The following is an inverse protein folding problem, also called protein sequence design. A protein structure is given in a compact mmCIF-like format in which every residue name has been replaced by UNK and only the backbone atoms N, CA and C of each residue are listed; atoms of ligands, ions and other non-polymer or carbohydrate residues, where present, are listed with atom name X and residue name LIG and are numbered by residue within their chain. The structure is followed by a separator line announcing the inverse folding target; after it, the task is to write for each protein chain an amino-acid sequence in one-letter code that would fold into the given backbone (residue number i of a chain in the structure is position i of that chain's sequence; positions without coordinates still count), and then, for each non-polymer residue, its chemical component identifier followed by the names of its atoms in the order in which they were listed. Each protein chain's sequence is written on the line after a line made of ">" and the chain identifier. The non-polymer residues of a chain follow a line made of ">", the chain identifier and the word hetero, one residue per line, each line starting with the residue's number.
data_IF_710749628727
#
_entry.id   IF_710749628727
#
_cell.length_a   1.000
_cell.length_b   1.000
_cell.length_c   1.000
_cell.angle_alpha   90.00
_cell.angle_beta   90.00
_cell.angle_gamma   90.00
#
_symmetry.space_group_name_H-M   'P 1'
#
loop_
_entity.id
_entity.type
_entity.pdbx_description
1 polymer ?
#
# COMPACT_ATOMS: atom_id res chain seq x y z
N UNK A 1 22.66 5.80 0.28
CA UNK A 1 21.11 5.83 -0.28
C UNK A 1 20.61 7.39 -1.21
N UNK A 2 19.86 6.84 -2.41
CA UNK A 2 19.88 8.00 -3.12
C UNK A 2 18.53 8.45 -3.34
N UNK A 3 18.19 9.55 -3.98
CA UNK A 3 16.61 9.69 -4.51
C UNK A 3 16.76 9.75 -5.71
N UNK A 4 15.80 9.88 -6.33
CA UNK A 4 15.27 10.55 -8.10
C UNK A 4 14.08 11.61 -8.12
N UNK A 5 14.07 12.31 -8.23
CA UNK A 5 12.86 13.24 -8.70
C UNK A 5 11.95 12.74 -9.87
N UNK A 6 10.76 13.34 -9.59
CA UNK A 6 9.79 13.25 -10.72
C UNK A 6 10.07 13.79 -12.36
N UNK A 7 11.15 14.59 -12.05
CA UNK A 7 11.75 15.41 -13.31
C UNK A 7 12.86 14.19 -14.15
N UNK A 8 13.35 13.17 -12.64
CA UNK A 8 14.77 12.28 -13.61
C UNK A 8 15.42 12.60 -12.84
N UNK A 9 16.12 13.95 -12.12
CA UNK A 9 17.39 13.88 -11.39
C UNK A 9 17.54 12.84 -10.28
N UNK A 10 19.00 12.78 -10.35
CA UNK A 10 19.45 11.59 -9.00
C UNK A 10 19.85 12.81 -8.12
N UNK A 11 20.00 12.69 -7.22
CA UNK A 11 20.77 13.27 -5.63
C UNK A 11 20.85 12.24 -4.72
N UNK A 12 21.95 12.52 -3.68
CA UNK A 12 22.22 11.88 -2.83
C UNK A 12 21.42 12.32 -1.35
N UNK A 13 21.03 11.43 -0.71
CA UNK A 13 19.87 11.80 0.34
C UNK A 13 20.25 10.99 1.39
N UNK A 14 21.25 9.94 1.59
CA UNK A 14 22.64 9.87 2.67
C UNK A 14 23.81 9.33 2.04
N UNK A 15 24.95 10.45 2.25
CA UNK A 15 26.30 10.69 1.55
C UNK A 15 27.14 9.26 2.11
N UNK A 16 26.85 8.75 3.38
CA UNK A 16 27.72 7.43 4.49
C UNK A 16 26.20 7.04 4.92
N UNK A 17 26.77 5.39 5.08
CA UNK A 17 25.92 4.83 5.70
C UNK A 17 26.94 3.33 6.48
N UNK A 18 26.86 2.92 7.58
CA UNK A 18 27.59 2.13 8.24
C UNK A 18 27.00 0.79 9.18
N UNK A 19 27.59 0.36 9.37
CA UNK A 19 26.72 -0.96 10.54
C UNK A 19 26.64 -2.01 9.38
N UNK A 20 25.58 -3.39 10.24
CA UNK A 20 25.42 -3.96 9.93
C UNK A 20 24.30 -4.67 10.04
N UNK A 21 23.12 -4.24 8.71
CA UNK A 21 21.53 -4.90 9.16
C UNK A 21 21.58 -6.65 9.10
N UNK A 22 20.91 -7.31 10.35
CA UNK A 22 20.92 -8.17 10.78
C UNK A 22 20.09 -9.20 9.80
N UNK A 23 20.02 -9.95 9.60
CA UNK A 23 18.70 -11.18 8.57
C UNK A 23 17.49 -10.73 9.58
N UNK A 24 16.83 -10.01 8.75
CA UNK A 24 15.08 -9.75 9.50
C UNK A 24 15.16 -8.78 10.20
N UNK A 25 16.71 -7.97 10.64
CA UNK A 25 16.64 -6.89 10.87
C UNK A 25 16.26 -5.53 10.42
N UNK A 26 16.29 -4.44 11.05
CA UNK A 26 16.06 -3.51 10.52
C UNK A 26 17.47 -1.88 10.36
N UNK A 27 17.31 -1.09 10.00
CA UNK A 27 17.49 -0.35 9.80
C UNK A 27 17.10 1.41 9.59
N UNK A 28 16.31 2.29 10.19
CA UNK A 28 15.63 3.60 10.41
C UNK A 28 16.89 4.40 10.48
N UNK A 29 16.51 5.34 8.84
CA UNK A 29 17.39 6.82 8.04
C UNK A 29 16.07 7.50 8.73
N UNK A 30 16.07 8.89 9.03
CA UNK A 30 15.26 10.13 9.16
C UNK A 30 15.88 11.36 8.91
N UNK A 31 14.92 11.94 8.69
CA UNK A 31 15.19 13.41 8.36
C UNK A 31 15.64 14.24 9.69
N UNK A 32 16.78 15.28 9.42
CA UNK A 32 17.24 15.89 10.73
C UNK A 32 16.03 16.35 11.86
N UNK A 33 14.91 16.84 11.17
CA UNK A 33 13.59 17.40 11.49
C UNK A 33 12.62 16.60 12.58
N UNK A 34 13.54 15.12 12.35
CA UNK A 34 12.48 14.14 13.30
C UNK A 34 12.43 14.71 14.84
N UNK A 35 10.92 14.08 15.26
CA UNK A 35 11.28 14.97 16.58
C UNK A 35 11.76 13.93 17.64
N UNK A 36 12.26 14.46 18.60
CA UNK A 36 13.46 14.22 19.52
C UNK A 36 13.10 12.46 20.29
N UNK A 37 11.71 11.61 19.63
CA UNK A 37 11.35 10.53 20.57
C UNK A 37 11.70 9.92 19.98
N UNK A 38 12.08 9.07 18.51
CA UNK A 38 12.22 8.27 17.80
C UNK A 38 13.68 8.12 17.98
N UNK A 39 14.20 6.60 18.38
CA UNK A 39 15.48 5.97 17.97
C UNK A 39 15.66 5.91 16.34
N UNK A 40 16.89 6.01 15.98
CA UNK A 40 17.21 5.92 14.79
C UNK A 40 18.47 5.52 14.48
N UNK A 41 18.56 4.93 13.08
CA UNK A 41 20.40 4.54 12.82
C UNK A 41 21.35 5.70 12.41
N UNK A 42 20.52 6.39 11.66
CA UNK A 42 21.20 7.30 10.88
C UNK A 42 19.89 8.73 10.30
N UNK A 43 20.90 9.67 9.80
CA UNK A 43 20.01 10.78 9.57
C UNK A 43 20.55 11.25 8.05
N UNK A 44 19.65 11.87 7.22
CA UNK A 44 19.60 12.43 6.03
C UNK A 44 21.30 13.36 6.15
N UNK A 45 21.91 13.18 5.33
CA UNK A 45 23.18 14.05 5.12
C UNK A 45 22.89 15.79 5.12
N UNK A 46 21.89 16.07 4.45
CA UNK A 46 21.62 17.36 5.25
C UNK A 46 19.92 17.99 5.42
N UNK A 47 19.74 19.00 6.16
CA UNK A 47 18.32 19.17 6.69
C UNK A 47 17.39 19.87 5.78
N UNK A 48 18.16 20.15 4.67
CA UNK A 48 17.50 20.63 2.96
C UNK A 48 17.14 18.85 2.45
N UNK A 49 17.54 18.33 2.21
CA UNK A 49 17.41 16.71 1.79
C UNK A 49 15.54 16.70 1.98
N UNK A 50 14.53 16.76 1.16
CA UNK A 50 13.63 15.92 1.46
C UNK A 50 13.23 14.69 0.31
N UNK A 51 11.99 13.82 0.82
CA UNK A 51 11.82 13.10 -0.41
C UNK A 51 10.51 13.31 -0.44
N UNK A 52 9.91 13.88 -1.42
CA UNK A 52 8.45 14.22 -1.79
C UNK A 52 7.78 12.77 -2.37
N UNK A 53 6.26 13.20 -2.41
CA UNK A 53 5.36 11.95 -2.91
C UNK A 53 5.29 11.36 -3.85
N UNK A 54 5.85 11.78 -4.68
CA UNK A 54 6.32 11.10 -6.32
C UNK A 54 7.64 10.97 -6.84
N UNK A 55 8.77 10.23 -5.29
CA UNK A 55 9.80 10.10 -5.77
C UNK A 55 9.92 9.20 -6.33
N UNK A 56 11.47 8.53 -6.30
CA UNK A 56 12.40 7.13 -6.09
C UNK A 56 13.11 7.08 -5.24
N UNK A 57 12.79 6.12 -4.14
CA UNK A 57 14.10 5.75 -3.24
C UNK A 57 15.46 4.65 -3.78
N UNK A 58 16.43 5.08 -3.56
CA UNK A 58 17.18 3.62 -4.45
C UNK A 58 18.78 3.50 -3.35
N UNK A 59 18.44 1.93 -3.49
CA UNK A 59 19.49 1.75 -2.63
C UNK A 59 20.65 1.20 -3.50
N UNK A 60 21.77 1.89 -3.34
CA UNK A 60 23.00 1.28 -3.92
C UNK A 60 24.23 0.27 -3.07
N UNK A 61 24.57 -0.49 -3.61
CA UNK A 61 25.79 -0.72 -3.28
C UNK A 61 27.16 0.24 -3.31
N UNK A 62 28.62 -0.12 -2.51
CA UNK A 62 29.60 0.48 -2.77
C UNK A 62 30.14 0.91 -4.46
N UNK A 63 29.53 0.39 -5.27
CA UNK A 63 29.84 0.23 -6.64
C UNK A 63 29.19 0.96 -7.11
N UNK A 64 28.16 1.50 -6.92
CA UNK A 64 27.10 2.08 -7.11
C UNK A 64 26.23 1.55 -7.97
N UNK A 65 25.85 -0.10 -8.15
CA UNK A 65 25.18 -1.08 -8.28
C UNK A 65 23.80 -0.48 -7.95
N UNK A 66 23.01 -0.61 -8.48
CA UNK A 66 21.09 -0.48 -7.28
C UNK A 66 20.79 -1.85 -7.14
N UNK A 67 20.65 -2.09 -5.39
CA UNK A 67 20.40 -3.50 -5.12
C UNK A 67 19.20 -3.44 -4.97
N UNK A 68 18.17 -2.14 -4.68
CA UNK A 68 16.94 -1.81 -4.64
C UNK A 68 16.42 -0.92 -4.59
N UNK A 69 15.11 -0.60 -5.18
CA UNK A 69 14.65 0.88 -5.10
C UNK A 69 13.00 0.38 -4.96
N UNK A 70 12.25 1.89 -4.66
CA UNK A 70 10.67 1.72 -4.54
C UNK A 70 10.39 3.16 -5.13
N UNK A 71 9.79 3.04 -6.79
CA UNK A 71 9.44 4.15 -7.05
C UNK A 71 8.13 4.58 -6.44
N UNK A 72 7.38 5.57 -5.86
CA UNK A 72 6.27 5.66 -5.73
C UNK A 72 5.31 7.16 -5.79
N UNK A 73 4.23 7.53 -6.27
CA UNK A 73 3.23 8.10 -6.68
C UNK A 73 3.17 8.12 -7.89
N UNK A 74 2.67 9.23 -8.54
CA UNK A 74 1.89 8.99 -10.27
C UNK A 74 2.82 9.29 -11.31
N UNK A 75 3.64 10.30 -10.38
CA UNK A 75 4.91 10.47 -11.74
C UNK A 75 6.21 10.26 -11.13
N UNK A 76 6.50 8.99 -10.36
CA UNK A 76 7.65 8.56 -10.08
C UNK A 76 8.93 8.78 -11.80
N UNK A 77 9.79 8.88 -11.77
CA UNK A 77 10.45 8.74 -13.00
C UNK A 77 11.06 6.93 -13.19
N UNK A 78 11.40 6.76 -12.12
CA UNK A 78 11.91 5.47 -12.11
C UNK A 78 11.47 4.19 -10.72
N UNK A 79 11.07 3.22 -11.32
CA UNK A 79 10.20 2.26 -10.56
C UNK A 79 10.84 0.81 -11.29
N UNK A 80 9.81 -0.50 -10.07
CA UNK A 80 10.30 -1.55 -10.60
C UNK A 80 8.47 -1.69 -11.92
N UNK A 81 8.78 -2.50 -12.74
CA UNK A 81 7.25 -2.26 -13.60
C UNK A 81 6.62 -1.28 -13.42
N UNK A 82 5.78 -0.86 -12.29
CA UNK A 82 4.53 -0.17 -12.15
C UNK A 82 5.07 -0.01 -10.82
N UNK A 83 5.19 1.85 -10.33
CA UNK A 83 4.87 2.81 -9.06
C UNK A 83 3.91 1.99 -7.91
N UNK A 84 4.33 2.19 -7.08
CA UNK A 84 3.06 1.79 -5.97
C UNK A 84 2.74 3.62 -5.82
N UNK A 85 1.83 3.32 -5.33
CA UNK A 85 0.74 4.67 -4.81
C UNK A 85 1.84 5.25 -3.72
N UNK A 86 1.85 6.88 -3.75
CA UNK A 86 2.82 7.31 -2.89
C UNK A 86 1.89 7.70 -1.44
N UNK A 87 2.91 7.65 -0.18
CA UNK A 87 1.91 7.72 1.05
C UNK A 87 1.51 8.95 1.34
N UNK A 88 -0.02 9.20 1.63
CA UNK A 88 -0.17 10.42 2.43
C UNK A 88 0.02 11.10 3.59
N UNK A 89 -0.38 11.99 4.10
CA UNK A 89 0.40 13.03 5.22
C UNK A 89 -0.31 11.82 6.37
N UNK A 90 0.48 10.96 7.25
CA UNK A 90 0.96 10.30 8.37
C UNK A 90 0.54 9.13 7.83
N UNK A 91 0.85 8.77 6.85
CA UNK A 91 0.99 7.28 6.09
C UNK A 91 2.09 6.48 5.57
N UNK A 92 2.23 4.94 5.86
CA UNK A 92 3.67 4.99 5.08
C UNK A 92 3.68 3.75 3.98
N UNK A 93 4.80 3.73 3.44
CA UNK A 93 4.68 2.47 2.71
C UNK A 93 5.38 1.50 3.35
N UNK A 94 5.03 0.01 3.40
CA UNK A 94 5.56 -1.33 3.34
C UNK A 94 5.60 -1.59 2.65
N UNK A 95 6.79 -3.14 2.57
CA UNK A 95 7.35 -3.76 1.52
C UNK A 95 6.49 -5.35 2.32
N UNK A 96 5.60 -6.08 1.60
CA UNK A 96 4.65 -6.98 2.03
C UNK A 96 5.60 -8.73 2.23
N UNK A 97 5.45 -9.01 3.63
CA UNK A 97 5.42 -10.17 3.83
C UNK A 97 5.63 -11.35 2.70
N UNK A 98 4.63 -11.42 1.90
CA UNK A 98 4.17 -12.70 1.03
C UNK A 98 3.43 -11.96 -0.10
N UNK A 99 3.30 -12.53 -1.15
CA UNK A 99 2.22 -11.94 -2.68
C UNK A 99 0.85 -12.29 -1.97
N UNK A 100 0.45 -12.46 -1.06
CA UNK A 100 -1.06 -12.25 -0.50
C UNK A 100 -1.05 -11.51 0.79
N UNK A 101 0.32 -10.68 0.91
CA UNK A 101 -0.22 -9.78 2.22
C UNK A 101 -0.91 -9.23 2.38
N UNK A 102 -1.64 -8.53 3.13
CA UNK A 102 -2.89 -7.30 2.94
C UNK A 102 -2.49 -6.48 4.13
N UNK A 103 -2.98 -5.29 4.40
CA UNK A 103 -2.98 -4.43 5.69
C UNK A 103 -3.62 -5.06 6.65
N UNK A 104 -4.42 -5.77 7.16
CA UNK A 104 -4.85 -6.33 7.99
C UNK A 104 -3.90 -7.49 8.36
N UNK A 105 -3.34 -8.46 7.38
CA UNK A 105 -2.09 -9.92 7.60
C UNK A 105 -0.90 -9.09 8.34
N UNK A 106 -0.48 -7.55 7.90
CA UNK A 106 0.73 -7.02 8.08
C UNK A 106 0.32 -6.44 9.58
N UNK A 107 -0.17 -6.42 9.67
CA UNK A 107 -1.00 -5.75 11.11
C UNK A 107 -0.83 -6.72 11.93
N UNK A 108 -1.74 -7.89 11.75
CA UNK A 108 -1.97 -8.80 12.51
C UNK A 108 -1.55 -9.93 12.38
N UNK A 109 -0.73 -11.07 12.30
CA UNK A 109 0.05 -12.25 12.21
C UNK A 109 1.32 -12.23 11.00
N UNK A 110 1.10 -11.94 10.01
CA UNK A 110 2.06 -11.04 8.97
C UNK A 110 3.24 -10.89 9.55
N UNK A 111 3.21 -9.69 10.08
CA UNK A 111 3.86 -8.79 10.41
C UNK A 111 5.62 -9.18 11.09
N UNK A 112 5.74 -10.61 12.02
CA UNK A 112 6.84 -11.44 11.96
C UNK A 112 7.26 -11.89 10.87
N UNK A 113 6.97 -11.79 9.60
CA UNK A 113 7.04 -12.77 8.78
C UNK A 113 8.47 -11.84 7.70
N UNK A 114 8.61 -10.54 7.94
CA UNK A 114 9.70 -9.99 7.53
C UNK A 114 8.97 -9.43 6.55
N UNK A 115 10.08 -8.31 5.93
CA UNK A 115 9.44 -6.88 4.61
C UNK A 115 9.71 -7.66 3.24
N UNK A 116 9.83 -8.85 2.85
CA UNK A 116 10.76 -9.34 2.26
C UNK A 116 9.88 -9.48 0.79
N UNK A 117 8.88 -9.57 0.14
CA UNK A 117 8.04 -9.85 -1.04
C UNK A 117 8.88 -8.44 -1.71
N UNK A 118 9.28 -9.32 -3.36
CA UNK A 118 9.67 -8.82 -4.65
C UNK A 118 9.64 -9.42 -5.36
N UNK A 119 8.28 -8.65 -6.50
CA UNK A 119 7.97 -9.19 -7.87
C UNK A 119 8.42 -8.53 -8.83
N UNK A 120 9.52 -7.65 -8.50
CA UNK A 120 10.13 -6.44 -9.38
C UNK A 120 8.92 -5.69 -9.76
N UNK A 121 7.66 -5.77 -8.87
CA UNK A 121 6.77 -4.57 -9.20
C UNK A 121 6.19 -3.68 -8.14
N UNK A 122 7.05 -2.77 -7.96
CA UNK A 122 6.43 -1.75 -6.96
C UNK A 122 5.18 -1.52 -6.54
N UNK A 123 4.06 -1.52 -7.29
CA UNK A 123 2.72 -1.68 -7.53
C UNK A 123 2.34 -2.46 -6.25
N UNK A 124 2.64 -3.92 -6.61
CA UNK A 124 1.95 -5.06 -5.89
C UNK A 124 2.71 -5.32 -4.85
N UNK A 125 4.37 -5.15 -4.36
CA UNK A 125 5.32 -5.48 -3.43
C UNK A 125 4.84 -4.58 -2.08
N UNK A 126 4.23 -3.59 -2.38
CA UNK A 126 4.12 -2.96 -0.96
C UNK A 126 2.36 -2.52 -0.39
N UNK A 127 2.19 -2.07 0.36
CA UNK A 127 0.68 -1.81 1.05
C UNK A 127 1.07 -0.57 1.53
N UNK A 128 0.00 0.25 1.99
CA UNK A 128 -0.15 1.48 2.17
C UNK A 128 -0.74 1.49 3.92
N UNK A 129 -0.21 1.79 4.95
CA UNK A 129 -0.55 2.00 6.29
C UNK A 129 -0.59 3.05 6.53
N UNK A 130 -1.55 2.95 7.10
CA UNK A 130 -2.73 4.36 7.93
C UNK A 130 -1.89 4.68 9.17
N UNK A 131 -0.94 3.93 9.84
CA UNK A 131 -0.19 4.34 10.81
C UNK A 131 1.00 3.79 10.49
N UNK A 132 2.74 4.95 10.61
CA UNK A 132 3.52 4.22 10.40
C UNK A 132 4.02 3.56 11.65
N UNK A 133 4.91 2.50 11.47
CA UNK A 133 5.36 1.76 12.39
C UNK A 133 7.17 1.82 12.10
N UNK A 134 7.78 2.48 12.54
CA UNK A 134 8.99 2.46 11.65
C UNK A 134 10.17 1.45 12.84
N UNK A 135 10.95 0.57 12.49
CA UNK A 135 11.70 -0.17 12.98
C UNK A 135 13.00 0.84 12.78
N UNK A 136 14.22 0.28 13.80
CA UNK A 136 15.38 0.65 13.83
C UNK A 136 16.47 -0.85 14.15
N UNK A 137 17.96 -0.78 14.17
CA UNK A 137 18.99 -2.18 14.79
C UNK A 137 18.40 -2.13 15.95
N UNK A 138 17.82 -1.49 17.17
CA UNK A 138 17.72 -1.70 18.25
C UNK A 138 16.16 -2.40 18.50
N UNK A 139 15.08 -2.48 17.08
CA UNK A 139 13.85 -3.36 17.34
C UNK A 139 13.96 -4.71 17.36
N UNK A 140 13.57 -5.74 17.67
CA UNK A 140 13.43 -7.22 17.37
C UNK A 140 13.56 -7.55 15.92
N UNK A 141 14.13 -9.12 15.77
CA UNK A 141 14.42 -9.13 14.71
C UNK A 141 12.73 -9.75 14.10
N UNK A 142 12.67 -10.04 13.09
CA UNK A 142 11.43 -10.77 12.46
C UNK A 142 11.79 -11.89 11.99
N UNK A 143 11.92 -12.54 12.75
CA UNK A 143 12.25 -14.00 12.55
C UNK A 143 10.80 -14.92 13.40
N UNK A 144 10.72 -15.82 13.09
CA UNK A 144 9.11 -17.01 13.37
C UNK A 144 10.41 -18.15 14.47
N UNK A 145 11.02 -17.38 15.41
CA UNK A 145 11.47 -18.05 16.86
C UNK A 145 9.86 -18.18 17.36
N UNK A 146 9.51 -19.38 17.62
CA UNK A 146 8.06 -19.53 17.99
C UNK A 146 8.87 -19.47 19.79
N UNK A 147 8.03 -18.82 19.95
CA UNK A 147 7.98 -18.92 22.04
C UNK A 147 7.22 -19.93 21.84
N UNK A 148 7.52 -21.05 21.59
CA UNK A 148 7.22 -22.32 22.60
C UNK A 148 8.89 -23.17 23.66
N UNK A 149 9.08 -21.82 24.12
CA UNK A 149 9.64 -22.93 25.14
C UNK A 149 8.19 -23.61 25.84
N UNK A 150 8.53 -24.99 26.41
CA UNK A 150 7.52 -25.59 26.92
C UNK A 150 7.95 -24.98 28.19
N UNK A 151 7.16 -24.27 29.30
CA UNK A 151 7.04 -24.62 30.63
C UNK A 151 7.22 -26.01 30.49
N UNK A 152 8.12 -26.58 31.52
CA UNK A 152 7.66 -27.85 31.73
C UNK A 152 6.65 -27.66 33.27
N UNK A 153 5.27 -28.01 32.66
CA UNK A 153 4.51 -28.99 33.87
C UNK A 153 5.18 -29.72 34.31
N UNK A 154 5.39 -29.83 35.74
CA UNK A 154 6.08 -30.87 36.38
C UNK A 154 4.95 -32.38 35.97
N UNK A 155 5.31 -33.75 35.33
CA UNK A 155 4.49 -34.40 35.29
C UNK A 155 3.88 -34.48 36.56
N UNK A 156 2.44 -34.70 36.64
CA UNK A 156 1.65 -35.47 37.65
C UNK A 156 1.50 -36.84 36.98
N UNK A 157 2.25 -37.42 37.78
CA UNK A 157 1.89 -39.21 37.45
C UNK A 157 0.85 -39.18 36.88
N UNK A 158 0.14 -40.38 35.87
CA UNK A 158 -0.96 -40.61 35.54
C UNK A 158 -1.86 -41.57 36.45
N UNK A 159 -2.39 -40.64 37.63
CA UNK A 159 -3.55 -41.34 38.29
C UNK A 159 -4.79 -42.40 37.01
N UNK A 160 -4.18 -43.57 37.38
CA UNK A 160 -5.35 -44.51 36.71
C UNK A 160 -6.53 -43.85 36.53
N UNK A 161 -7.39 -43.66 35.63
CA UNK A 161 -9.01 -43.16 35.59
C UNK A 161 -9.82 -44.88 35.61
N UNK A 162 -10.24 -44.43 35.95
CA UNK A 162 -11.81 -46.60 35.65
C UNK A 162 -12.04 -45.83 34.58
N UNK A 163 -11.60 -46.88 33.32
CA UNK A 163 -13.26 -46.79 32.15
C UNK A 163 -14.30 -47.06 32.52
N UNK A 164 -15.02 -45.84 32.81
CA UNK A 164 -16.56 -45.88 32.53
C UNK A 164 -17.04 -46.18 31.24
N UNK A 165 -17.74 -47.65 30.77
CA UNK A 165 -18.62 -47.81 29.39
C UNK A 165 -19.32 -46.93 29.36
N UNK A 166 -19.08 -46.59 28.07
CA UNK A 166 -20.67 -45.52 27.41
C UNK A 166 -21.85 -46.24 27.35
N UNK A 167 -22.69 -45.62 27.85
CA UNK A 167 -24.20 -45.58 27.78
C UNK A 167 -24.04 -45.13 26.78
N UNK A 168 -24.94 -45.87 25.29
CA UNK A 168 -25.42 -45.14 24.05
C UNK A 168 -26.47 -43.93 24.56
N UNK A 169 -26.42 -42.70 24.66
CA UNK A 169 -27.08 -41.65 24.22
C UNK A 169 -28.07 -42.07 23.03
N UNK A 170 -29.22 -41.66 23.25
CA UNK A 170 -30.63 -41.59 22.55
C UNK A 170 -30.45 -40.42 21.22
N UNK A 171 -29.86 -40.70 20.08
CA UNK A 171 -29.79 -39.67 18.66
C UNK A 171 -31.33 -38.75 18.90
N UNK A 172 -31.50 -37.44 18.87
CA UNK A 172 -32.23 -36.81 18.60
C UNK A 172 -32.67 -36.95 17.28
N UNK A 173 -34.26 -36.96 17.21
CA UNK A 173 -34.83 -36.94 15.61
C UNK A 173 -34.90 -35.49 15.55
N UNK A 174 -34.68 -34.61 14.76
CA UNK A 174 -34.47 -33.51 14.03
C UNK A 174 -36.08 -33.50 13.71
N UNK A 175 -36.80 -32.89 13.47
CA UNK A 175 -38.31 -32.31 13.91
C UNK A 175 -37.84 -30.69 12.95
N UNK A 176 -38.17 -31.10 11.39
CA UNK A 176 -38.16 -29.51 10.37
C UNK A 176 -38.91 -28.55 11.08
N UNK A 177 -38.17 -27.50 11.75
CA UNK A 177 -38.45 -26.04 11.74
C UNK A 177 -38.95 -25.84 10.45
N UNK A 178 -40.18 -24.85 10.52
CA UNK A 178 -40.85 -24.29 8.98
C UNK A 178 -40.39 -22.91 8.85
N UNK A 179 -39.29 -23.00 7.93
CA UNK A 179 -38.90 -21.90 6.85
C UNK A 179 -40.41 -21.07 6.91
N UNK A 180 -39.68 -19.19 7.53
CA UNK A 180 -40.89 -18.62 7.25
C UNK A 180 -40.36 -17.66 5.31
N UNK A 181 -41.41 -17.61 5.04
CA UNK A 181 -40.98 -17.03 3.51
C UNK A 181 -40.82 -15.62 3.78
N UNK A 182 -40.01 -14.60 3.21
CA UNK A 182 -39.54 -13.46 3.50
C UNK A 182 -40.44 -12.62 3.06
N UNK A 183 -41.17 -12.01 3.84
CA UNK A 183 -41.94 -10.55 4.08
C UNK A 183 -41.43 -9.44 3.24
N UNK A 184 -41.84 -9.05 1.59
CA UNK A 184 -41.59 -8.40 0.88
C UNK A 184 -41.93 -7.06 1.47
N UNK A 185 -41.49 -6.18 2.15
CA UNK A 185 -41.74 -4.79 2.23
C UNK A 185 -41.73 -4.03 1.24
N UNK A 186 -42.84 -2.98 0.73
CA UNK A 186 -42.51 -2.28 -0.34
C UNK A 186 -41.38 -0.53 0.04
N UNK A 187 -40.81 -0.70 -1.44
CA UNK A 187 -39.73 0.17 -1.56
C UNK A 187 -40.42 1.48 -1.86
N UNK A 188 -40.81 2.63 -1.05
CA UNK A 188 -41.06 3.94 -1.75
C UNK A 188 -40.83 4.66 -2.38
N UNK A 189 -41.20 4.56 -3.87
CA UNK A 189 -40.91 5.23 -5.27
C UNK A 189 -41.14 6.52 -4.47
N UNK A 190 -39.20 7.57 -4.74
CA UNK A 190 -38.75 8.86 -3.94
C UNK A 190 -39.59 9.35 -5.62
N UNK A 191 -40.00 10.90 -4.70
CA UNK A 191 -41.13 11.90 -5.43
C UNK A 191 -40.01 12.86 -5.78
N UNK A 192 -39.91 12.87 -7.39
CA UNK A 192 -38.86 13.88 -7.92
C UNK A 192 -39.22 15.46 -7.41
N UNK A 193 -37.84 15.70 -6.35
CA UNK A 193 -37.60 17.33 -6.24
C UNK A 193 -37.30 18.10 -7.66
N UNK A 194 -37.56 19.40 -7.56
CA UNK A 194 -37.84 20.45 -8.23
C UNK A 194 -36.61 20.97 -8.14
N UNK A 195 -35.87 20.93 -9.41
CA UNK A 195 -34.44 22.12 -9.10
C UNK A 195 -34.51 23.20 -9.50
N UNK A 196 -34.96 24.10 -8.83
CA UNK A 196 -34.78 25.83 -8.96
C UNK A 196 -33.17 26.36 -9.53
N UNK A 197 -32.83 27.27 -10.70
CA UNK A 197 -31.95 27.75 -11.01
C UNK A 197 -31.60 28.64 -9.84
N UNK A 198 -29.85 28.70 -9.27
CA UNK A 198 -29.19 29.27 -8.53
C UNK A 198 -28.13 30.23 -10.28
N UNK A 199 -28.81 31.47 -9.94
CA UNK A 199 -28.18 32.37 -10.61
C UNK A 199 -26.59 32.66 -10.60
N UNK A 200 -25.83 32.71 -11.24
CA UNK A 200 -24.51 32.54 -10.99
C UNK A 200 -23.84 33.62 -11.30
N UNK A 201 -22.77 34.15 -10.31
CA UNK A 201 -22.35 35.48 -9.85
C UNK A 201 -21.04 35.71 -11.39
N UNK A 202 -21.49 36.71 -12.04
CA UNK A 202 -20.53 37.78 -12.98
C UNK A 202 -19.03 37.85 -12.26
N UNK A 203 -18.19 37.56 -12.43
CA UNK A 203 -17.17 38.03 -11.89
C UNK A 203 -15.99 38.93 -13.31
N UNK A 204 -15.71 39.87 -13.17
CA UNK A 204 -14.73 40.70 -14.19
C UNK A 204 -13.68 40.64 -14.64
N UNK A 205 -12.88 40.01 -15.74
CA UNK A 205 -11.47 39.76 -15.70
C UNK A 205 -10.62 40.69 -15.58
N UNK A 206 -9.61 40.45 -14.41
CA UNK A 206 -8.58 40.91 -13.92
C UNK A 206 -7.17 40.15 -15.18
N UNK A 207 -6.77 40.88 -15.52
CA UNK A 207 -5.02 40.13 -16.50
C UNK A 207 -4.72 39.61 -15.53
N UNK A 208 -3.94 38.64 -15.52
CA UNK A 208 -3.08 37.45 -15.29
C UNK A 208 -2.22 37.14 -15.86
N UNK A 209 -0.45 37.59 -15.80
CA UNK A 209 0.58 37.41 -16.74
C UNK A 209 0.47 36.18 -16.67
N UNK A 210 0.83 35.55 -18.42
CA UNK A 210 0.68 34.31 -18.75
C UNK A 210 2.15 33.26 -18.83
N UNK A 211 1.67 32.52 -18.12
CA UNK A 211 2.65 31.36 -17.72
C UNK A 211 2.49 30.26 -18.61
N UNK A 212 3.69 30.09 -19.22
CA UNK A 212 4.67 29.42 -19.83
C UNK A 212 4.48 27.95 -19.53
N UNK A 213 3.43 27.42 -20.76
CA UNK A 213 3.25 25.96 -20.29
C UNK A 213 4.09 24.88 -19.82
N UNK A 214 3.92 24.17 -18.90
CA UNK A 214 4.43 23.35 -18.65
C UNK A 214 3.69 21.73 -19.70
N UNK A 215 5.05 20.99 -19.98
CA UNK A 215 4.62 20.03 -20.77
C UNK A 215 3.67 19.05 -20.34
N UNK A 216 2.73 18.58 -21.49
CA UNK A 216 1.39 17.68 -20.84
C UNK A 216 2.21 16.41 -20.33
N UNK A 217 1.88 15.67 -19.46
CA UNK A 217 2.07 14.18 -19.41
C UNK A 217 1.91 13.04 -20.35
N UNK A 218 2.67 12.84 -21.02
CA UNK A 218 2.13 11.72 -22.20
C UNK A 218 1.54 10.83 -21.33
N UNK A 219 -0.15 10.51 -21.94
CA UNK A 219 -0.88 9.34 -21.27
C UNK A 219 -0.44 8.14 -21.45
N UNK A 220 0.30 6.98 -21.23
CA UNK A 220 0.77 5.59 -21.80
C UNK A 220 -0.69 4.85 -21.95
N UNK A 221 -0.77 4.74 -23.39
CA UNK A 221 -1.84 4.07 -24.05
C UNK A 221 -1.94 2.42 -24.03
N UNK A 222 -2.13 1.44 -23.33
CA UNK A 222 -2.39 0.54 -23.46
C UNK A 222 -3.40 -0.10 -24.93
N UNK A 223 -2.92 -0.08 -26.00
CA UNK A 223 -4.19 -1.36 -26.73
C UNK A 223 -3.75 -2.62 -26.50
N UNK A 224 -5.32 -2.99 -26.47
CA UNK A 224 -5.70 -4.66 -26.91
C UNK A 224 -6.64 -4.76 -27.88
N UNK A 225 -6.30 -6.03 -28.35
CA UNK A 225 -6.76 -6.26 -30.02
C UNK A 225 -7.52 -7.34 -29.35
N UNK A 226 -8.90 -7.41 -30.25
CA UNK A 226 -9.93 -8.61 -30.35
C UNK A 226 -10.30 -8.80 -31.72
N UNK A 227 -8.90 -9.82 -32.06
CA UNK A 227 -9.01 -10.09 -33.67
C UNK A 227 -9.86 -10.83 -34.34
N UNK A 228 -11.26 -11.57 -33.21
CA UNK A 228 -12.42 -12.47 -33.45
C UNK A 228 -13.45 -11.53 -33.30
N UNK A 229 -13.72 -10.19 -32.77
CA UNK A 229 -14.73 -9.23 -33.28
C UNK A 229 -14.17 -8.29 -33.94
N UNK A 230 -12.88 -7.95 -34.60
CA UNK A 230 -12.75 -7.22 -35.37
C UNK A 230 -12.44 -5.53 -34.26
N UNK A 231 -11.71 -5.45 -33.01
CA UNK A 231 -12.09 -4.36 -32.60
C UNK A 231 -10.72 -4.31 -31.87
N UNK A 232 -10.29 -2.80 -32.07
CA UNK A 232 -9.11 -2.47 -31.06
C UNK A 232 -9.81 -1.69 -29.81
N UNK A 233 -9.45 -1.75 -28.79
CA UNK A 233 -9.38 -1.75 -27.88
C UNK A 233 -8.57 -0.54 -27.10
N UNK A 234 -8.41 1.15 -26.44
CA UNK A 234 -7.68 1.60 -25.58
C UNK A 234 -7.75 1.88 -24.39
N UNK A 235 -7.23 1.99 -23.90
CA UNK A 235 -7.81 2.77 -21.97
C UNK A 235 -6.67 3.54 -22.35
N UNK A 236 -7.56 5.14 -21.64
CA UNK A 236 -6.62 5.89 -21.16
C UNK A 236 -6.94 6.53 -19.98
N UNK A 237 -6.56 7.09 -19.08
CA UNK A 237 -6.65 7.67 -17.81
C UNK A 237 -6.97 8.63 -18.35
N UNK A 238 -8.25 9.48 -17.37
CA UNK A 238 -8.03 11.07 -17.27
C UNK A 238 -7.89 11.05 -15.71
N UNK A 239 -6.88 12.28 -15.24
CA UNK A 239 -6.86 12.63 -13.84
C UNK A 239 -8.12 13.84 -13.70
N UNK A 240 -8.59 13.77 -13.10
CA UNK A 240 -9.78 14.33 -12.31
C UNK A 240 -9.48 14.96 -10.77
N UNK A 241 -8.98 16.37 -10.63
CA UNK A 241 -8.70 17.08 -9.14
C UNK A 241 -9.65 17.55 -8.72
N UNK A 242 -10.17 17.34 -7.43
CA UNK A 242 -11.11 18.36 -6.89
C UNK A 242 -9.85 18.51 -5.27
N UNK A 243 -9.82 19.68 -5.17
CA UNK A 243 -8.68 20.14 -4.09
C UNK A 243 -7.46 19.11 -4.03
N UNK A 244 -7.81 18.27 -2.77
CA UNK A 244 -6.45 17.41 -2.36
C UNK A 244 -6.75 16.10 -2.73
N UNK A 245 -8.01 15.89 -3.68
CA UNK A 245 -8.82 14.73 -4.10
C UNK A 245 -8.08 14.19 -5.40
N UNK A 246 -7.79 12.90 -5.73
CA UNK A 246 -7.26 12.91 -6.99
C UNK A 246 -7.89 11.72 -7.55
N UNK A 247 -8.64 12.00 -8.48
CA UNK A 247 -9.64 10.79 -9.31
C UNK A 247 -8.80 10.02 -10.42
N UNK A 248 -8.63 9.10 -10.95
CA UNK A 248 -7.92 8.32 -12.17
C UNK A 248 -9.61 7.80 -12.98
N UNK A 249 -10.34 9.02 -13.85
CA UNK A 249 -11.35 7.87 -14.13
C UNK A 249 -10.55 7.43 -15.58
N UNK A 250 -11.18 6.31 -15.65
CA UNK A 250 -11.00 5.56 -16.92
C UNK A 250 -12.20 5.80 -17.57
N UNK A 251 -11.27 6.18 -19.50
CA UNK A 251 -11.72 6.31 -20.61
C UNK A 251 -11.28 5.15 -21.45
N UNK A 252 -12.08 4.80 -21.92
CA UNK A 252 -12.51 3.02 -23.03
C UNK A 252 -12.93 3.93 -23.85
N UNK A 253 -11.96 3.34 -25.51
CA UNK A 253 -12.14 4.22 -26.38
C UNK A 253 -11.97 2.44 -27.29
N UNK A 254 -12.94 2.19 -27.78
CA UNK A 254 -12.78 1.26 -28.96
C UNK A 254 -12.90 1.53 -30.63
N UNK A 255 -12.38 1.19 -31.31
CA UNK A 255 -12.47 1.35 -33.00
C UNK A 255 -12.60 -0.10 -33.79
N UNK A 256 -13.69 -0.22 -34.59
CA UNK A 256 -13.60 -1.21 -35.62
C UNK A 256 -12.45 -1.35 -36.19
N UNK A 257 -12.16 -2.50 -36.61
CA UNK A 257 -10.85 -2.64 -37.78
C UNK A 257 -11.36 -3.68 -38.77
#
# INVERSE_FOLDING_TARGET
>A
MRKKVSGGTESALVASMSGTIKAYGFFLIVHPDVSASYQYDNLYSSGSYAIANNNTVILKNDSDIVIDKVGYGDTASDFETQSVIGPGSGESLERKASNTSTLASMTNGESFNGNSYDSNNNYNDFILRNIPEPQDSSSPIEDLEEEVSPTENPAEEPTAIPTEIPTQTPYPTFTPTPTEEPTITPVNTPTPTEYIPTEEPTTTPTDIPEITATPTPIASTAKYEFPFIGLTCGYTSRVVRFGFIIFRVPIFSCTKF
#
